data_IF_931003392105
#
_entry.id   IF_931003392105
#
_cell.length_a   1.000
_cell.length_b   1.000
_cell.length_c   1.000
_cell.angle_alpha   90.00
_cell.angle_beta   90.00
_cell.angle_gamma   90.00
#
_symmetry.space_group_name_H-M   'P 1'
#
loop_
_entity.id
_entity.type
_entity.pdbx_description
1 polymer ?
#
# COMPACT_ATOMS: atom_id res chain seq x y z
N UNK A 1 33.47 -5.34 -0.41
CA UNK A 1 32.18 -4.78 -1.04
C UNK A 1 31.83 -6.02 -1.49
N UNK A 2 30.48 -6.75 -0.95
CA UNK A 2 30.17 -7.81 -1.67
C UNK A 2 28.62 -7.30 -2.57
N UNK A 3 28.41 -7.91 -3.52
CA UNK A 3 27.70 -7.40 -4.95
C UNK A 3 27.63 -8.58 -5.66
N UNK A 4 26.26 -8.50 -5.83
CA UNK A 4 25.82 -9.67 -6.71
C UNK A 4 25.30 -9.17 -8.02
N UNK A 5 25.38 -9.67 -9.88
CA UNK A 5 25.02 -9.12 -11.02
C UNK A 5 23.69 -10.50 -11.45
N UNK A 6 22.92 -9.81 -11.79
CA UNK A 6 22.05 -10.12 -12.55
C UNK A 6 21.93 -10.00 -14.10
N UNK A 7 21.64 -10.59 -14.97
CA UNK A 7 20.81 -10.38 -16.52
C UNK A 7 19.25 -10.22 -16.46
N UNK A 8 18.72 -9.17 -16.57
CA UNK A 8 17.74 -8.35 -16.65
C UNK A 8 16.72 -8.99 -18.06
N UNK A 9 17.68 -9.20 -19.30
CA UNK A 9 17.64 -9.55 -20.51
C UNK A 9 16.89 -11.28 -20.63
N UNK A 10 17.16 -12.03 -19.36
CA UNK A 10 17.11 -13.39 -19.19
C UNK A 10 15.07 -13.30 -18.63
N UNK A 11 14.39 -13.85 -19.60
CA UNK A 11 12.89 -14.22 -19.61
C UNK A 11 13.07 -14.68 -17.65
N UNK A 12 13.99 -15.60 -17.63
CA UNK A 12 13.68 -16.54 -16.24
C UNK A 12 14.06 -15.40 -14.80
N UNK A 13 14.62 -14.56 -15.32
CA UNK A 13 15.33 -13.93 -14.57
C UNK A 13 14.43 -12.24 -14.04
N UNK A 14 14.12 -12.43 -13.21
CA UNK A 14 13.28 -11.29 -11.99
C UNK A 14 13.78 -10.69 -10.94
N UNK A 15 13.73 -9.20 -10.99
CA UNK A 15 14.06 -8.48 -9.36
C UNK A 15 12.52 -8.05 -8.68
N UNK A 16 12.19 -8.87 -7.39
CA UNK A 16 10.98 -8.84 -6.63
C UNK A 16 11.22 -8.25 -5.75
N UNK A 17 10.47 -7.55 -4.86
CA UNK A 17 9.82 -7.09 -3.64
C UNK A 17 9.37 -8.38 -2.54
N UNK A 18 10.01 -8.73 -1.82
CA UNK A 18 9.13 -9.56 -1.05
C UNK A 18 9.02 -8.79 0.60
N UNK A 19 7.65 -9.06 1.21
CA UNK A 19 8.13 -8.88 2.37
C UNK A 19 7.68 -10.16 3.56
N UNK A 20 8.52 -9.50 4.58
CA UNK A 20 8.29 -11.39 5.67
C UNK A 20 6.98 -11.17 6.47
N UNK A 21 6.52 -12.94 6.21
CA UNK A 21 5.63 -13.16 6.34
C UNK A 21 4.10 -12.49 5.46
N UNK A 22 4.13 -11.47 4.73
CA UNK A 22 3.27 -10.67 3.34
C UNK A 22 2.75 -9.82 4.37
N UNK A 23 3.58 -8.79 5.38
CA UNK A 23 2.66 -8.03 5.99
C UNK A 23 3.75 -6.97 6.49
N UNK A 24 3.36 -5.82 7.01
CA UNK A 24 4.55 -4.47 7.25
C UNK A 24 5.08 -4.68 8.31
N UNK A 25 4.79 -5.65 9.56
CA UNK A 25 5.48 -5.36 10.98
C UNK A 25 5.83 -7.05 10.94
N UNK A 26 5.67 -7.55 10.28
CA UNK A 26 7.09 -9.09 10.03
C UNK A 26 8.21 -9.06 9.96
N UNK A 27 9.34 -9.15 10.65
CA UNK A 27 10.94 -9.35 10.55
C UNK A 27 11.43 -10.20 10.25
N UNK A 28 11.60 -10.72 8.61
CA UNK A 28 12.23 -12.08 8.70
C UNK A 28 13.66 -11.64 8.24
N UNK A 29 14.80 -11.96 8.40
CA UNK A 29 16.23 -12.06 7.99
C UNK A 29 16.06 -12.43 6.26
N UNK A 30 16.90 -11.70 5.62
CA UNK A 30 17.41 -12.24 4.17
C UNK A 30 17.29 -13.36 4.05
N UNK A 31 18.46 -14.71 4.43
CA UNK A 31 18.17 -16.17 3.78
C UNK A 31 17.35 -16.71 4.24
N UNK A 32 16.53 -16.43 5.11
CA UNK A 32 15.20 -17.23 5.68
C UNK A 32 13.69 -16.54 5.07
N UNK A 33 14.22 -15.68 3.81
CA UNK A 33 12.83 -14.90 3.31
C UNK A 33 12.57 -16.51 2.36
N UNK A 34 13.37 -16.72 1.48
CA UNK A 34 13.35 -17.75 0.57
C UNK A 34 12.50 -18.97 1.28
N UNK A 35 12.73 -19.23 2.14
CA UNK A 35 12.13 -20.55 2.44
C UNK A 35 10.54 -20.44 2.51
N UNK A 36 10.08 -19.23 2.93
CA UNK A 36 8.67 -18.91 3.04
C UNK A 36 7.95 -18.17 1.41
N UNK A 37 8.64 -18.17 0.58
CA UNK A 37 8.20 -17.70 -0.69
C UNK A 37 8.98 -18.43 -1.96
N UNK A 38 9.56 -19.43 -1.87
CA UNK A 38 9.86 -20.22 -2.69
C UNK A 38 8.75 -20.86 -3.15
N UNK A 39 8.98 -21.36 -4.39
CA UNK A 39 7.85 -22.27 -5.11
C UNK A 39 8.08 -23.01 -6.36
N UNK A 40 7.30 -23.48 -6.75
CA UNK A 40 7.69 -24.72 -8.04
C UNK A 40 7.88 -23.48 -9.14
N UNK A 41 7.78 -22.44 -9.35
CA UNK A 41 7.92 -21.53 -10.37
C UNK A 41 9.03 -20.45 -10.05
N UNK A 42 9.06 -19.91 -8.85
CA UNK A 42 10.07 -18.71 -8.46
C UNK A 42 10.82 -19.69 -7.64
N UNK A 43 12.19 -19.68 -7.45
CA UNK A 43 13.14 -19.56 -6.63
C UNK A 43 14.07 -18.05 -6.36
N UNK A 44 14.30 -18.26 -5.32
CA UNK A 44 15.18 -16.73 -4.68
C UNK A 44 16.75 -17.23 -4.60
N UNK A 45 17.16 -17.08 -5.35
CA UNK A 45 18.77 -17.23 -4.94
C UNK A 45 19.73 -16.48 -4.88
N UNK A 46 19.39 -15.07 -4.44
CA UNK A 46 20.00 -13.57 -4.27
C UNK A 46 18.97 -12.44 -3.52
N UNK A 47 18.99 -12.10 -2.56
CA UNK A 47 18.67 -11.25 -2.31
C UNK A 47 19.26 -9.89 -1.06
N UNK A 48 19.23 -8.94 -0.96
CA UNK A 48 19.31 -7.61 -0.40
C UNK A 48 18.04 -7.15 0.60
N UNK A 49 18.71 -6.77 1.68
CA UNK A 49 17.64 -5.92 2.57
C UNK A 49 17.24 -4.44 1.59
N UNK A 50 16.47 -4.26 1.59
CA UNK A 50 15.41 -2.97 0.85
C UNK A 50 15.44 -1.70 1.56
N UNK A 51 14.40 -1.20 1.92
CA UNK A 51 14.35 -0.30 3.19
C UNK A 51 14.66 0.11 4.26
N UNK A 52 14.72 0.92 5.30
CA UNK A 52 14.42 0.66 6.42
C UNK A 52 13.45 0.79 7.20
N UNK A 53 13.13 0.11 8.21
CA UNK A 53 12.22 -0.30 8.92
C UNK A 53 12.25 0.73 10.52
N UNK A 54 10.92 1.25 10.64
CA UNK A 54 9.92 1.72 11.23
C UNK A 54 8.67 1.51 12.03
N UNK A 55 8.58 2.13 12.91
CA UNK A 55 7.22 0.96 14.02
C UNK A 55 5.83 0.82 13.30
N UNK A 56 5.89 1.38 11.91
CA UNK A 56 5.16 0.56 10.80
C UNK A 56 5.23 -0.02 9.95
N UNK A 57 7.12 -1.09 9.60
CA UNK A 57 7.54 -1.46 8.09
C UNK A 57 8.13 -0.61 8.20
N UNK A 58 8.50 -0.98 6.47
CA UNK A 58 9.34 -0.10 5.60
C UNK A 58 8.84 1.58 5.85
N UNK A 59 10.02 2.43 5.41
CA UNK A 59 9.81 3.81 6.17
C UNK A 59 9.07 4.39 4.52
N UNK A 60 9.48 3.83 3.28
CA UNK A 60 9.40 4.52 2.42
C UNK A 60 8.08 3.52 1.33
N UNK A 61 7.62 4.39 0.40
CA UNK A 61 6.80 3.79 -0.34
C UNK A 61 7.05 2.27 -0.54
N UNK A 62 6.02 1.18 -0.24
CA UNK A 62 6.50 -0.14 -0.89
C UNK A 62 5.14 -0.68 -1.71
N UNK A 63 5.57 -1.56 -2.87
CA UNK A 63 4.57 -2.06 -3.21
C UNK A 63 4.88 -3.18 -3.50
N UNK A 64 4.35 -4.51 -3.67
CA UNK A 64 5.14 -5.99 -4.25
C UNK A 64 4.32 -6.66 -5.19
N UNK A 65 4.17 -7.21 -6.28
CA UNK A 65 3.56 -7.88 -6.81
C UNK A 65 2.11 -7.14 -7.68
N UNK A 66 2.50 -6.10 -7.37
CA UNK A 66 1.28 -4.81 -8.51
C UNK A 66 0.26 -4.46 -6.99
N UNK A 67 0.68 -4.88 -5.69
CA UNK A 67 -0.53 -4.21 -4.63
C UNK A 67 0.37 -3.39 -3.83
N UNK A 68 -0.35 -2.35 -3.78
CA UNK A 68 0.06 -1.32 -2.65
C UNK A 68 0.28 -1.75 -1.01
N UNK A 69 1.51 -1.98 -0.56
CA UNK A 69 2.03 -2.40 1.09
C UNK A 69 1.18 -1.36 1.63
N UNK A 70 2.20 0.05 1.05
CA UNK A 70 2.76 1.27 2.19
C UNK A 70 2.91 1.90 1.02
N UNK A 71 2.26 3.56 1.92
CA UNK A 71 2.78 4.66 1.07
C UNK A 71 3.56 5.59 1.53
N UNK A 72 4.58 6.19 1.39
CA UNK A 72 5.22 7.60 2.16
C UNK A 72 4.49 8.38 1.90
N UNK A 73 4.21 9.44 3.18
CA UNK A 73 3.41 10.82 3.55
C UNK A 73 3.74 12.02 3.19
N UNK A 74 5.47 11.89 2.77
CA UNK A 74 6.55 13.02 2.58
C UNK A 74 6.81 12.82 1.08
N UNK A 75 7.50 13.62 0.72
CA UNK A 75 8.61 13.88 -0.11
C UNK A 75 10.29 13.58 0.35
N UNK A 76 10.81 13.24 -0.97
CA UNK A 76 12.66 12.99 -0.76
C UNK A 76 13.21 12.08 -0.10
N UNK A 77 12.54 10.78 -0.16
CA UNK A 77 12.87 9.04 -0.04
C UNK A 77 12.81 8.55 -1.07
N UNK A 78 13.98 7.96 -0.89
CA UNK A 78 14.71 7.71 -2.21
C UNK A 78 14.13 6.03 -2.36
N UNK A 79 14.00 5.77 -3.73
CA UNK A 79 13.53 4.26 -3.57
C UNK A 79 14.01 3.43 -5.09
N UNK A 80 13.60 2.32 -5.17
CA UNK A 80 13.80 1.93 -6.38
C UNK A 80 12.03 1.12 -6.90
N UNK A 81 11.87 1.42 -8.29
CA UNK A 81 10.59 1.16 -8.75
C UNK A 81 11.07 -0.10 -9.51
N UNK A 82 10.71 -1.10 -9.98
CA UNK A 82 10.35 -2.11 -11.08
C UNK A 82 9.34 -2.23 -11.72
N UNK A 83 8.97 -2.12 -13.07
CA UNK A 83 7.60 -1.65 -13.80
C UNK A 83 7.46 -3.50 -14.59
N UNK A 84 6.45 -3.71 -14.87
CA UNK A 84 5.86 -4.81 -15.50
C UNK A 84 7.12 -5.22 -16.91
N UNK A 85 7.88 -4.16 -16.91
CA UNK A 85 8.79 -4.60 -18.49
C UNK A 85 10.34 -5.00 -17.52
N UNK A 86 10.17 -4.97 -16.68
CA UNK A 86 11.30 -5.22 -15.98
C UNK A 86 12.97 -3.93 -16.18
N UNK A 87 11.64 -2.42 -16.34
CA UNK A 87 12.55 -0.93 -16.33
C UNK A 87 12.74 -1.10 -14.21
N UNK A 88 13.89 -0.32 -14.58
CA UNK A 88 13.89 0.46 -12.89
C UNK A 88 13.89 2.01 -13.46
N UNK A 89 13.25 2.02 -11.90
CA UNK A 89 13.23 3.44 -12.12
C UNK A 89 13.65 3.90 -10.54
N UNK A 90 14.04 4.72 -10.22
CA UNK A 90 14.97 5.27 -8.72
C UNK A 90 14.71 7.03 -8.73
N UNK A 91 14.69 7.09 -7.55
CA UNK A 91 14.86 8.35 -7.39
C UNK A 91 13.68 8.53 -6.20
N UNK A 92 13.20 9.76 -6.13
CA UNK A 92 12.22 10.29 -4.39
C UNK A 92 10.87 9.96 -4.73
N UNK A 93 9.56 9.23 -5.29
CA UNK A 93 8.86 9.36 -5.48
C UNK A 93 7.89 9.38 -4.34
N UNK A 94 6.44 9.74 -5.08
CA UNK A 94 5.06 10.89 -4.44
C UNK A 94 3.94 9.76 -4.85
N UNK A 95 3.21 9.51 -4.27
CA UNK A 95 2.08 8.37 -4.39
C UNK A 95 0.79 9.38 -4.16
N UNK A 96 -0.06 9.53 -5.29
CA UNK A 96 -1.60 10.58 -4.89
C UNK A 96 -2.55 9.45 -4.83
N UNK A 97 -3.39 9.70 -4.30
CA UNK A 97 -4.75 8.50 -4.33
C UNK A 97 -5.80 9.15 -4.39
N UNK A 98 -6.70 9.16 -5.53
CA UNK A 98 -7.91 9.39 -5.91
C UNK A 98 -9.09 8.19 -5.13
N UNK A 99 -9.63 8.74 -4.42
CA UNK A 99 -11.17 7.87 -4.18
C UNK A 99 -12.22 8.81 -5.21
N UNK A 100 -12.90 7.62 -5.61
CA UNK A 100 -13.94 8.15 -6.21
C UNK A 100 -15.55 7.45 -5.72
N UNK A 101 -16.36 7.83 -5.04
CA UNK A 101 -17.78 7.37 -4.35
C UNK A 101 -19.22 7.87 -4.63
N UNK A 102 -20.32 6.62 -5.27
CA UNK A 102 -21.14 7.67 -5.74
C UNK A 102 -21.99 8.38 -4.59
N UNK A 103 -21.67 7.97 -3.39
CA UNK A 103 -22.69 9.21 -2.05
C UNK A 103 -21.87 10.15 -1.77
N UNK A 104 -20.68 9.80 -1.83
CA UNK A 104 -19.35 10.94 -0.93
C UNK A 104 -18.66 11.63 -2.11
N UNK A 105 -18.62 11.70 -3.35
CA UNK A 105 -18.39 12.26 -4.49
C UNK A 105 -16.58 11.78 -4.68
N UNK A 106 -15.93 12.67 -5.13
CA UNK A 106 -14.17 12.71 -4.80
C UNK A 106 -13.66 13.14 -3.97
N UNK A 107 -12.47 12.74 -3.27
CA UNK A 107 -11.63 12.70 -2.53
C UNK A 107 -10.37 12.27 -2.72
N UNK A 108 -9.62 13.20 -2.09
CA UNK A 108 -7.71 12.62 -2.19
C UNK A 108 -7.68 11.85 -0.35
N UNK A 109 -7.05 10.52 -0.63
CA UNK A 109 -6.70 9.76 0.61
C UNK A 109 -5.30 10.54 0.73
N UNK A 110 -4.72 10.51 1.92
CA UNK A 110 -3.46 10.89 2.27
C UNK A 110 -2.03 10.01 2.13
N UNK A 111 -2.61 8.72 2.43
CA UNK A 111 -1.39 7.62 2.08
C UNK A 111 -2.14 6.53 2.43
N UNK A 112 -1.47 5.15 2.39
CA UNK A 112 -1.80 4.16 2.66
C UNK A 112 -0.96 3.36 4.15
N UNK A 113 -1.56 2.66 4.73
CA UNK A 113 -0.90 1.78 6.16
C UNK A 113 0.22 3.04 6.68
N UNK A 114 -0.59 4.27 6.84
CA UNK A 114 0.49 5.49 7.24
C UNK A 114 -0.21 6.25 8.99
N UNK A 115 0.45 6.92 9.80
CA UNK A 115 -0.27 7.31 10.96
C UNK A 115 -0.92 8.68 10.66
N UNK A 116 -2.23 8.00 10.90
CA UNK A 116 -3.28 9.15 10.54
C UNK A 116 -3.20 10.83 11.67
N UNK A 117 -2.61 11.57 11.30
CA UNK A 117 -2.81 13.23 11.83
C UNK A 117 -3.96 13.99 11.81
N UNK A 118 -4.10 15.11 11.85
CA UNK A 118 -5.25 15.74 11.53
C UNK A 118 -5.62 16.48 10.14
N UNK A 119 -6.91 16.53 9.72
CA UNK A 119 -7.44 16.85 8.49
C UNK A 119 -6.68 15.90 7.60
N UNK A 120 -6.32 14.89 7.64
CA UNK A 120 -5.61 13.45 7.15
C UNK A 120 -7.03 11.78 6.81
N UNK A 121 -7.12 11.97 5.02
CA UNK A 121 -7.88 10.54 5.15
C UNK A 121 -6.76 9.58 5.00
N UNK A 122 -6.59 7.96 5.77
CA UNK A 122 -5.60 7.43 5.31
C UNK A 122 -6.54 6.18 5.01
N UNK A 123 -6.25 5.20 4.21
CA UNK A 123 -6.37 3.98 4.12
C UNK A 123 -5.51 2.86 4.50
N UNK A 124 -6.13 1.97 5.00
CA UNK A 124 -5.73 0.93 6.18
C UNK A 124 -6.01 -0.32 5.06
N UNK A 125 -5.18 -1.45 4.93
CA UNK A 125 -5.09 -2.48 4.50
C UNK A 125 -5.12 -3.26 5.18
N UNK A 126 -5.24 -5.13 4.78
CA UNK A 126 -5.01 -6.01 6.13
C UNK A 126 -3.37 -5.90 6.25
N UNK A 127 -2.63 -5.58 5.45
CA UNK A 127 -0.71 -5.45 5.15
C UNK A 127 -0.42 -5.17 6.64
N UNK A 128 -1.36 -3.87 7.05
CA UNK A 128 -0.65 -3.63 8.21
C UNK A 128 -1.21 -4.66 9.75
N UNK A 129 -2.13 -5.38 9.53
CA UNK A 129 -2.55 -5.73 10.68
C UNK A 129 -3.96 -6.03 10.70
N UNK A 130 -4.30 -6.17 12.14
CA UNK A 130 -6.04 -6.61 12.55
C UNK A 130 -7.00 -5.44 12.53
N UNK A 131 -5.93 -4.44 12.67
CA UNK A 131 -7.04 -2.63 13.07
C UNK A 131 -5.93 -1.75 12.63
N UNK A 132 -6.88 -0.73 12.38
CA UNK A 132 -6.07 0.72 12.20
C UNK A 132 -4.62 1.47 12.82
N UNK A 133 -5.22 0.61 14.23
CA UNK A 133 -4.19 1.26 14.96
C UNK A 133 -4.60 2.67 15.35
N UNK A 134 -5.35 3.69 14.83
CA UNK A 134 -5.74 4.78 15.32
C UNK A 134 -6.04 5.48 16.67
N UNK A 135 -5.28 6.36 16.65
CA UNK A 135 -5.65 6.98 18.40
C UNK A 135 -6.99 8.15 18.22
N UNK A 136 -7.17 8.49 19.25
CA UNK A 136 -8.15 9.72 18.91
C UNK A 136 -9.54 9.32 17.90
N UNK A 137 -10.68 10.42 18.02
CA UNK A 137 -11.67 10.31 17.28
C UNK A 137 -11.12 10.62 15.66
N UNK A 138 -12.27 10.19 15.29
CA UNK A 138 -12.54 10.27 13.96
C UNK A 138 -14.13 9.64 13.76
N UNK A 139 -13.56 9.48 11.65
CA UNK A 139 -14.93 8.35 11.04
C UNK A 139 -14.24 7.31 10.63
N UNK A 140 -14.49 6.67 10.74
CA UNK A 140 -13.75 5.17 10.26
C UNK A 140 -15.20 4.72 9.48
N UNK A 141 -14.46 4.03 7.97
CA UNK A 141 -15.61 3.34 7.47
C UNK A 141 -14.63 1.86 6.62
N UNK A 142 -15.83 0.68 6.92
CA UNK A 142 -14.79 -1.06 6.81
C UNK A 142 -15.35 -0.98 5.50
N UNK A 143 -14.84 -1.71 4.23
CA UNK A 143 -14.70 -2.31 3.15
C UNK A 143 -14.22 -3.21 2.93
N UNK A 144 -14.27 -4.27 2.11
CA UNK A 144 -13.65 -5.35 1.01
C UNK A 144 -13.53 -5.14 -0.08
N UNK A 145 -12.77 -5.70 -0.67
CA UNK A 145 -12.05 -5.92 -1.79
C UNK A 145 -13.43 -6.17 -2.71
N UNK A 146 -13.58 -6.11 -3.88
CA UNK A 146 -14.42 -6.63 -5.20
C UNK A 146 -13.51 -7.24 -6.13
N UNK A 147 -12.28 -6.46 -6.38
CA UNK A 147 -11.70 -7.07 -7.50
C UNK A 147 -10.49 -7.44 -6.97
N UNK A 148 -9.93 -7.77 -6.02
CA UNK A 148 -8.39 -8.44 -5.28
C UNK A 148 -8.10 -6.87 -4.49
N UNK A 149 -6.43 -7.03 -4.33
CA UNK A 149 -5.76 -6.23 -3.19
C UNK A 149 -5.80 -4.86 -4.13
N UNK A 150 -5.24 -3.81 -2.64
CA UNK A 150 -5.01 -2.18 -3.16
C UNK A 150 -4.31 -2.33 -4.71
N UNK A 151 -4.06 -2.02 -5.31
CA UNK A 151 -3.42 -1.66 -6.69
C UNK A 151 -2.24 -0.91 -6.46
N UNK A 152 -0.72 -1.33 -6.51
CA UNK A 152 0.39 -0.09 -7.09
C UNK A 152 -0.27 0.49 -8.35
N UNK A 153 -1.36 0.48 -8.97
CA UNK A 153 -1.34 0.96 -10.43
C UNK A 153 -2.74 0.26 -10.54
N UNK A 154 -3.63 1.55 -11.73
CA UNK A 154 -5.19 1.58 -11.84
C UNK A 154 -5.79 1.33 -10.46
N UNK A 155 -7.33 1.25 -10.87
CA UNK A 155 -8.54 1.48 -10.16
C UNK A 155 -8.55 0.16 -9.38
N UNK A 156 -8.64 0.05 -8.07
CA UNK A 156 -8.99 -0.89 -7.34
C UNK A 156 -11.04 -0.10 -6.87
N UNK A 157 -11.60 -1.35 -6.79
CA UNK A 157 -13.34 -1.32 -6.26
C UNK A 157 -13.27 -2.23 -5.16
N UNK A 158 -13.76 -1.00 -4.05
CA UNK A 158 -14.47 -1.81 -2.94
C UNK A 158 -15.60 -1.64 -2.59
N UNK A 159 -16.15 -2.48 -1.57
CA UNK A 159 -17.32 -2.48 -1.39
C UNK A 159 -17.67 -1.87 0.21
N UNK A 160 -18.43 -0.87 0.86
CA UNK A 160 -18.43 -0.76 2.45
C UNK A 160 -19.28 -1.81 3.03
N UNK A 161 -18.67 -2.27 3.73
CA UNK A 161 -19.35 -3.35 4.82
C UNK A 161 -19.45 -2.61 5.94
N UNK A 162 -18.83 -1.79 6.35
CA UNK A 162 -19.40 -1.32 7.80
C UNK A 162 -19.37 0.17 7.80
N UNK A 163 -20.47 0.64 8.01
CA UNK A 163 -21.19 1.98 7.59
C UNK A 163 -20.37 2.87 8.86
N UNK A 164 -20.20 4.40 8.05
CA UNK A 164 -19.60 5.08 8.85
C UNK A 164 -19.43 5.28 10.21
N UNK A 165 -19.05 4.81 11.13
CA UNK A 165 -18.88 5.14 12.71
C UNK A 165 -17.73 6.28 13.12
N UNK A 166 -18.12 7.31 13.59
CA UNK A 166 -18.41 8.59 14.21
C UNK A 166 -17.39 8.35 15.58
N UNK A 167 -16.83 8.92 16.11
CA UNK A 167 -16.13 9.46 17.11
C UNK A 167 -14.80 8.27 17.60
N UNK A 168 -15.07 7.54 16.70
CA UNK A 168 -14.14 6.00 17.01
C UNK A 168 -12.51 6.24 16.18
N UNK A 169 -11.72 5.58 16.89
CA UNK A 169 -10.42 4.73 15.75
C UNK A 169 -10.27 3.69 16.62
N UNK A 170 -9.16 2.76 16.11
CA UNK A 170 -9.09 1.81 15.98
C UNK A 170 -9.89 0.24 15.78
N UNK A 171 -10.66 0.95 14.51
CA UNK A 171 -11.48 -0.12 13.57
C UNK A 171 -10.42 -1.30 13.46
N UNK A 172 -11.37 -2.57 13.50
CA UNK A 172 -11.11 -3.85 12.92
C UNK A 172 -10.86 -3.92 11.16
N UNK A 173 -9.72 -4.12 10.79
CA UNK A 173 -9.74 -4.34 9.64
C UNK A 173 -10.20 -5.80 9.12
N UNK A 174 -11.29 -6.03 8.08
CA UNK A 174 -11.71 -7.01 8.03
C UNK A 174 -10.41 -7.39 7.22
N UNK A 175 -10.63 -8.83 6.83
CA UNK A 175 -9.53 -10.02 6.41
C UNK A 175 -9.94 -9.77 4.57
N UNK A 176 -8.86 -9.77 4.46
CA UNK A 176 -8.33 -9.16 2.76
C UNK A 176 -9.29 -7.66 2.55
N UNK A 177 -9.49 -6.43 3.45
CA UNK A 177 -10.47 -5.79 3.86
C UNK A 177 -9.40 -4.40 3.89
N UNK A 178 -10.23 -3.50 3.89
CA UNK A 178 -9.75 -1.94 3.83
C UNK A 178 -10.86 -1.32 5.37
N UNK A 179 -9.69 -0.51 5.77
CA UNK A 179 -10.88 0.66 6.63
C UNK A 179 -9.96 2.40 5.79
N UNK A 180 -11.31 2.88 5.62
CA UNK A 180 -11.09 4.24 5.47
C UNK A 180 -11.55 5.45 6.57
N UNK A 181 -10.18 5.85 7.48
CA UNK A 181 -10.07 6.48 8.09
C UNK A 181 -9.82 7.84 8.18
N UNK A 182 -10.64 8.92 8.70
CA UNK A 182 -10.63 10.14 8.67
C UNK A 182 -10.27 10.96 9.85
N UNK A 183 -10.01 12.26 9.44
CA UNK A 183 -10.27 13.00 10.88
C UNK A 183 -10.26 14.91 9.93
N UNK A 184 -10.62 15.49 11.27
CA UNK A 184 -11.30 16.58 10.41
C UNK A 184 -12.54 16.95 9.58
N UNK A 185 -11.59 17.68 8.57
CA UNK A 185 -13.13 18.14 7.28
C UNK A 185 -12.86 16.67 6.28
N UNK A 186 -12.29 15.65 6.21
CA UNK A 186 -11.87 14.39 6.13
C UNK A 186 -13.23 13.62 6.23
N UNK A 187 -13.79 14.25 7.26
CA UNK A 187 -14.61 13.38 8.07
C UNK A 187 -16.03 13.24 7.10
N UNK A 188 -16.01 14.87 6.73
CA UNK A 188 -17.42 15.05 5.61
C UNK A 188 -17.36 14.00 4.54
N UNK A 189 -16.46 13.46 3.64
CA UNK A 189 -16.81 13.06 2.58
C UNK A 189 -16.93 11.31 3.51
N UNK A 190 -16.52 11.02 4.41
CA UNK A 190 -16.68 9.30 4.75
C UNK A 190 -18.36 9.33 5.66
N UNK A 191 -18.56 10.46 5.90
CA UNK A 191 -19.92 10.19 6.47
C UNK A 191 -21.22 10.27 5.60
N UNK A 192 -20.50 10.17 4.67
CA UNK A 192 -21.48 10.45 3.29
C UNK A 192 -21.65 8.84 2.72
N UNK A 193 -20.79 8.12 3.16
CA UNK A 193 -20.47 6.99 2.33
C UNK A 193 -21.64 6.11 3.42
N UNK A 194 -22.06 5.23 2.32
CA UNK A 194 -23.31 4.26 2.65
C UNK A 194 -23.27 2.40 2.58
N UNK A 195 -23.56 1.49 3.61
CA UNK A 195 -23.41 0.39 3.57
C UNK A 195 -23.60 -0.33 2.58
N UNK A 196 -22.94 -1.12 1.67
CA UNK A 196 -23.13 -1.72 0.31
C UNK A 196 -22.70 -1.03 -0.92
N UNK A 197 -22.39 0.13 -0.51
CA UNK A 197 -21.55 1.34 -2.10
C UNK A 197 -20.32 0.55 -2.31
N UNK A 198 -20.61 0.38 -3.62
CA UNK A 198 -19.02 0.20 -4.19
C UNK A 198 -18.10 1.54 -4.44
N UNK A 199 -17.14 1.68 -4.25
CA UNK A 199 -16.40 2.96 -4.53
C UNK A 199 -14.87 2.52 -4.85
N UNK A 200 -14.09 3.21 -5.62
CA UNK A 200 -13.10 3.32 -6.78
C UNK A 200 -11.73 4.20 -5.56
N UNK A 201 -11.05 3.60 -5.24
CA UNK A 201 -9.23 4.75 -5.39
C UNK A 201 -8.21 3.65 -6.17
N UNK A 202 -8.08 4.60 -7.29
CA UNK A 202 -6.95 4.70 -7.94
C UNK A 202 -5.58 5.56 -7.15
N UNK A 203 -4.13 4.77 -6.97
CA UNK A 203 -3.40 5.23 -6.98
C UNK A 203 -2.24 5.72 -8.20
N UNK A 204 -1.67 6.67 -8.18
CA UNK A 204 -0.61 7.52 -8.93
C UNK A 204 0.50 7.77 -8.49
N UNK A 205 1.58 6.34 -8.89
CA UNK A 205 2.94 7.26 -8.78
C UNK A 205 3.85 7.75 -9.78
N UNK A 206 4.52 8.68 -8.84
CA UNK A 206 5.48 9.66 -9.70
C UNK A 206 6.95 9.43 -9.51
N UNK A 207 7.56 9.24 -10.43
CA UNK A 207 9.27 9.32 -10.13
C UNK A 207 9.44 10.85 -11.04
N UNK A 208 10.27 11.63 -9.77
CA UNK A 208 10.89 12.65 -10.24
C UNK A 208 9.68 13.89 -10.79
N UNK A 209 8.32 13.79 -10.82
CA UNK A 209 7.33 14.38 -11.14
C UNK A 209 6.95 13.55 -12.14
N UNK A 210 6.87 12.71 -12.48
CA UNK A 210 6.58 12.32 -13.78
C UNK A 210 5.68 10.87 -13.39
N UNK A 211 4.63 10.90 -14.02
CA UNK A 211 3.63 10.05 -13.15
C UNK A 211 4.11 8.26 -13.97
N UNK A 212 4.46 7.57 -13.25
CA UNK A 212 5.25 5.97 -13.91
C UNK A 212 3.97 5.16 -13.52
N UNK A 213 3.98 4.59 -14.62
CA UNK A 213 3.15 4.03 -15.00
C UNK A 213 3.76 1.87 -14.95
N UNK A 214 2.39 0.93 -14.51
CA UNK A 214 3.07 -0.67 -14.39
C UNK A 214 4.02 -1.15 -13.33
N UNK A 215 4.13 0.00 -12.06
CA UNK A 215 4.88 -0.39 -11.04
C UNK A 215 4.72 -1.58 -10.04
N UNK A 216 5.39 -2.42 -10.72
CA UNK A 216 4.61 -4.12 -9.73
C UNK A 216 5.57 -4.29 -8.46
N UNK A 217 6.69 -3.45 -8.55
CA UNK A 217 7.37 -3.71 -7.12
C UNK A 217 8.13 -2.89 -6.78
N UNK A 218 8.77 -2.01 -5.56
CA UNK A 218 8.79 -0.42 -5.13
C UNK A 218 9.51 -0.85 -3.79
N UNK A 219 10.44 -0.06 -3.28
CA UNK A 219 10.86 -0.02 -1.97
C UNK A 219 12.17 1.07 -2.09
#
# INVERSE_FOLDING_TARGET
VFYTTTDMTDPNVNLKLIMGKDNLTSNVTVPNMPASHNDPENIYFAGVNADFIGGMGPVGTTAANGEMYKSYKGTGWYAIGIDKDKKLHSGAPYTTFKLVSPNAGQASIKAVNAVRSDNEMILYTSRKGSTTGTKGAGVEVGAVAVDGPLKSEGTTRMRVTVAPVKDVGNMAIPENGFVLSGTGFTTNTLTKMQLGEEFEVTPTIYFDNVATTDITDMC
#
